data_IF_002373564448
#
_entry.id   IF_002373564448
#
_cell.length_a   1.000
_cell.length_b   1.000
_cell.length_c   1.000
_cell.angle_alpha   90.00
_cell.angle_beta   90.00
_cell.angle_gamma   90.00
#
_symmetry.space_group_name_H-M   'P 1'
#
loop_
_entity.id
_entity.type
_entity.pdbx_description
1 polymer ?
#
# COMPACT_ATOMS: atom_id res chain seq x y z
N UNK A 1 -4.76 -7.70 -5.98
CA UNK A 1 -5.93 -6.45 -6.56
C UNK A 1 -6.54 -6.62 -7.74
N UNK A 2 -5.56 -7.01 -8.98
CA UNK A 2 -6.37 -7.30 -10.13
C UNK A 2 -7.15 -8.55 -10.13
N UNK A 3 -7.49 -9.84 -9.82
CA UNK A 3 -7.96 -10.70 -9.62
C UNK A 3 -9.41 -10.38 -9.15
N UNK A 4 -9.61 -9.67 -7.83
CA UNK A 4 -10.72 -9.15 -7.01
C UNK A 4 -11.19 -7.97 -8.85
N UNK A 5 -10.74 -7.12 -9.09
CA UNK A 5 -11.05 -6.18 -9.95
C UNK A 5 -11.81 -6.98 -10.55
N UNK A 6 -11.20 -7.62 -11.47
CA UNK A 6 -12.00 -8.64 -12.63
C UNK A 6 -13.08 -9.21 -12.37
N UNK A 7 -13.39 -9.47 -11.05
CA UNK A 7 -15.05 -10.25 -10.73
C UNK A 7 -15.74 -9.06 -10.52
N UNK A 8 -15.73 -7.57 -10.86
CA UNK A 8 -15.92 -6.24 -11.06
C UNK A 8 -16.65 -6.11 -12.35
N UNK A 9 -16.53 -6.70 -13.33
CA UNK A 9 -16.13 -6.19 -14.31
C UNK A 9 -14.30 -5.65 -15.22
N UNK A 10 -14.03 -5.40 -14.55
CA UNK A 10 -13.09 -4.42 -14.99
C UNK A 10 -11.81 -5.43 -15.48
N UNK A 11 -11.22 -4.66 -16.95
CA UNK A 11 -9.79 -5.35 -17.48
C UNK A 11 -8.86 -4.67 -16.69
N UNK A 12 -7.96 -5.77 -15.97
CA UNK A 12 -6.53 -5.29 -15.24
C UNK A 12 -5.38 -5.65 -16.57
N UNK A 13 -4.22 -5.33 -16.27
CA UNK A 13 -3.33 -5.53 -16.46
C UNK A 13 -2.09 -4.79 -15.68
N UNK A 14 -0.99 -5.94 -15.58
CA UNK A 14 0.17 -5.61 -14.89
C UNK A 14 1.41 -4.16 -15.77
N UNK A 15 1.42 -3.30 -15.60
CA UNK A 15 2.75 -2.93 -16.21
C UNK A 15 3.87 -2.37 -15.51
N UNK A 16 5.13 -2.52 -16.23
CA UNK A 16 6.24 -1.74 -15.68
C UNK A 16 6.16 -0.17 -15.04
N UNK A 17 6.74 0.32 -14.29
CA UNK A 17 6.47 1.42 -13.28
C UNK A 17 6.72 2.13 -14.49
N UNK A 18 7.34 2.25 -15.83
CA UNK A 18 8.02 3.42 -16.61
C UNK A 18 6.46 3.88 -17.70
N UNK A 19 5.69 2.67 -17.66
CA UNK A 19 5.13 2.82 -18.81
C UNK A 19 3.69 3.33 -18.15
N UNK A 20 3.53 3.24 -17.16
CA UNK A 20 2.02 3.46 -16.26
C UNK A 20 1.44 4.71 -16.73
N UNK A 21 2.78 6.15 -16.73
CA UNK A 21 1.80 6.99 -16.74
C UNK A 21 1.80 7.59 -18.31
N UNK A 22 2.60 7.05 -19.38
CA UNK A 22 2.19 6.99 -21.03
C UNK A 22 0.99 6.30 -21.17
N UNK A 23 1.03 5.52 -20.11
CA UNK A 23 -0.43 4.64 -20.62
C UNK A 23 -1.91 4.80 -20.11
N UNK A 24 -1.75 5.71 -18.76
CA UNK A 24 -2.43 6.48 -18.27
C UNK A 24 -2.87 7.77 -19.10
N UNK A 25 -1.97 8.58 -19.10
CA UNK A 25 -1.91 9.80 -20.26
C UNK A 25 -2.71 9.15 -21.46
N UNK A 26 -2.23 8.28 -22.72
CA UNK A 26 -2.75 8.05 -23.52
C UNK A 26 -4.03 7.47 -23.75
N UNK A 27 -5.04 7.14 -22.85
CA UNK A 27 -6.11 6.71 -22.19
C UNK A 27 -5.93 4.91 -22.17
N UNK A 28 -4.90 4.66 -22.37
CA UNK A 28 -4.77 2.82 -22.53
C UNK A 28 -5.12 2.18 -21.68
N UNK A 29 -5.55 2.49 -20.39
CA UNK A 29 -5.30 2.57 -19.00
C UNK A 29 -6.32 3.79 -18.64
N UNK A 30 -8.16 3.02 -18.06
CA UNK A 30 -8.47 3.96 -17.53
C UNK A 30 -7.94 4.78 -15.72
N UNK A 31 -7.75 3.57 -14.82
CA UNK A 31 -7.15 4.44 -13.61
C UNK A 31 -5.77 3.30 -13.18
N UNK A 32 -5.25 3.94 -12.55
CA UNK A 32 -3.67 2.83 -11.96
C UNK A 32 -3.83 3.03 -10.70
N UNK A 33 -3.44 2.31 -9.98
CA UNK A 33 -2.40 2.18 -8.28
C UNK A 33 -1.44 2.56 -8.33
N UNK A 34 -0.69 2.89 -7.61
CA UNK A 34 0.93 3.19 -7.00
C UNK A 34 1.39 2.75 -5.89
N UNK A 35 1.47 4.06 -5.29
CA UNK A 35 2.40 4.14 -3.93
C UNK A 35 1.45 4.65 -2.88
N UNK A 36 1.14 6.39 -3.41
CA UNK A 36 1.09 7.21 -1.85
C UNK A 36 1.36 8.50 -2.26
N UNK A 37 1.18 9.78 -2.00
CA UNK A 37 0.71 11.22 -2.56
C UNK A 37 2.79 11.33 -2.95
N UNK A 38 3.43 10.84 -1.94
CA UNK A 38 5.21 11.05 -2.49
C UNK A 38 5.52 10.81 -3.63
N UNK A 39 5.18 9.52 -3.82
CA UNK A 39 5.44 8.58 -4.89
C UNK A 39 5.28 8.99 -5.77
N UNK A 40 3.55 9.29 -6.35
CA UNK A 40 2.66 9.30 -6.98
C UNK A 40 2.79 10.90 -7.70
N UNK A 41 3.39 12.01 -6.62
CA UNK A 41 3.62 13.50 -7.69
C UNK A 41 5.18 13.16 -7.84
N UNK A 42 5.73 12.39 -7.22
CA UNK A 42 7.22 12.27 -8.07
C UNK A 42 6.69 11.53 -9.39
N UNK A 43 5.91 11.02 -9.13
CA UNK A 43 5.45 9.94 -10.78
C UNK A 43 5.09 10.92 -11.74
N UNK A 44 4.58 12.14 -11.24
CA UNK A 44 3.83 12.82 -12.42
C UNK A 44 2.71 12.18 -12.62
N UNK A 45 1.98 11.27 -11.99
CA UNK A 45 0.74 11.05 -12.22
C UNK A 45 -0.36 11.94 -13.03
N UNK A 46 -0.79 13.01 -11.37
CA UNK A 46 -1.36 14.08 -11.62
C UNK A 46 -1.52 14.84 -12.87
N UNK A 47 -0.43 14.42 -13.87
CA UNK A 47 -0.86 15.09 -15.47
C UNK A 47 -1.43 14.28 -16.03
N UNK A 48 -2.11 13.10 -15.65
CA UNK A 48 -2.60 12.18 -16.74
C UNK A 48 -4.21 11.93 -15.83
N UNK A 49 -4.15 12.19 -14.56
CA UNK A 49 -5.16 11.66 -13.55
C UNK A 49 -5.79 13.14 -12.86
N UNK A 50 -7.25 13.22 -13.09
CA UNK A 50 -7.71 14.23 -11.93
C UNK A 50 -8.20 14.09 -10.71
N UNK A 51 -8.84 12.84 -10.68
CA UNK A 51 -9.03 12.12 -9.56
C UNK A 51 -8.38 11.56 -8.53
N UNK A 52 -8.15 11.22 -7.48
CA UNK A 52 -7.32 10.70 -6.52
C UNK A 52 -7.99 10.10 -5.21
N UNK A 53 -8.39 8.64 -5.09
CA UNK A 53 -9.08 8.12 -4.35
C UNK A 53 -8.13 7.51 -3.21
N UNK A 54 -9.33 7.54 -1.97
CA UNK A 54 -8.45 6.65 -0.97
C UNK A 54 -9.62 6.35 0.18
N UNK A 55 -9.12 5.17 1.42
CA UNK A 55 -8.15 4.47 1.24
C UNK A 55 -7.63 3.94 0.40
N UNK A 56 -6.13 3.47 0.48
CA UNK A 56 -5.83 2.30 -0.67
C UNK A 56 -6.94 1.14 -0.33
N UNK A 57 -7.52 -0.11 -0.84
CA UNK A 57 -8.13 -1.11 -0.28
C UNK A 57 -7.13 -2.43 -0.75
N UNK A 58 -6.02 -2.52 -1.83
CA UNK A 58 -5.74 -3.99 -2.12
C UNK A 58 -4.40 -3.87 -1.01
N UNK A 59 -3.49 -3.00 -1.43
CA UNK A 59 -2.25 -2.85 -0.82
C UNK A 59 -2.07 -1.79 0.40
N UNK A 60 -2.46 -1.68 1.15
CA UNK A 60 -2.54 -0.20 2.00
C UNK A 60 -1.21 -0.29 2.82
N UNK A 61 0.20 -0.94 2.64
CA UNK A 61 1.25 -0.94 3.24
C UNK A 61 2.37 -2.23 2.06
N UNK A 62 3.52 -1.44 1.97
CA UNK A 62 4.15 -2.63 1.15
C UNK A 62 5.58 -2.92 2.17
N UNK A 63 6.28 -4.26 1.86
CA UNK A 63 7.31 -4.46 2.04
C UNK A 63 8.03 -4.77 1.39
N UNK A 64 9.43 -4.13 0.87
CA UNK A 64 10.34 -4.05 0.63
C UNK A 64 11.52 -4.81 0.51
N UNK A 65 11.87 -5.63 -0.10
CA UNK A 65 13.00 -7.01 0.09
C UNK A 65 14.02 -6.14 -0.44
N UNK A 66 15.14 -6.88 0.03
CA UNK A 66 16.63 -6.85 -0.09
C UNK A 66 17.01 -8.31 -0.76
N UNK A 67 16.79 -8.69 -1.66
CA UNK A 67 17.17 -9.78 -3.10
C UNK A 67 18.71 -10.17 -2.88
N UNK A 68 19.61 -10.92 -2.54
CA UNK A 68 20.67 -11.44 -3.09
C UNK A 68 21.08 -12.78 -3.57
N UNK A 69 21.66 -12.47 -4.46
CA UNK A 69 22.07 -14.12 -4.86
C UNK A 69 22.92 -14.84 -4.14
N UNK A 70 22.89 -16.32 -3.92
CA UNK A 70 22.58 -17.11 -2.84
C UNK A 70 24.39 -17.21 -2.76
N UNK A 71 25.08 -17.60 -3.80
CA UNK A 71 26.43 -17.96 -4.09
C UNK A 71 26.92 -16.42 -4.01
N UNK A 72 26.63 -15.29 -4.33
CA UNK A 72 27.38 -14.12 -3.72
C UNK A 72 27.01 -13.58 -2.32
N UNK A 73 26.15 -14.09 -1.76
CA UNK A 73 25.79 -14.34 -0.31
C UNK A 73 26.74 -15.54 0.54
N UNK A 74 26.96 -16.59 0.20
CA UNK A 74 28.25 -17.38 0.32
C UNK A 74 29.55 -17.27 0.59
N UNK A 75 29.88 -16.23 -0.35
CA UNK A 75 31.13 -15.51 -0.21
C UNK A 75 31.44 -14.73 0.33
N UNK A 76 30.31 -13.77 1.02
CA UNK A 76 30.54 -12.54 2.61
C UNK A 76 31.17 -13.84 3.77
N UNK A 77 31.76 -12.63 4.28
CA UNK A 77 32.24 -13.53 5.43
C UNK A 77 30.80 -12.62 6.63
N UNK A 78 30.78 -13.11 7.86
CA UNK A 78 29.64 -13.26 8.55
C UNK A 78 29.59 -11.24 9.14
N UNK A 79 30.83 -10.87 9.10
CA UNK A 79 30.80 -9.22 9.85
C UNK A 79 29.83 -8.91 8.56
N UNK A 80 30.19 -9.01 7.19
CA UNK A 80 29.83 -8.35 6.56
C UNK A 80 28.22 -8.58 5.90
N UNK A 81 27.61 -10.17 6.31
CA UNK A 81 26.42 -10.72 6.23
C UNK A 81 25.52 -9.69 7.46
N UNK A 82 26.21 -9.65 8.46
CA UNK A 82 25.17 -8.68 9.78
C UNK A 82 25.47 -7.29 9.73
N UNK A 83 26.73 -6.87 8.63
CA UNK A 83 26.34 -5.61 8.55
C UNK A 83 25.26 -5.23 7.40
N UNK A 84 25.13 -6.16 6.30
CA UNK A 84 23.85 -5.94 5.52
C UNK A 84 22.22 -6.01 5.86
N UNK A 85 22.32 -7.08 7.29
CA UNK A 85 21.15 -6.82 7.88
C UNK A 85 20.91 -5.83 9.00
N UNK A 86 21.67 -5.81 9.53
CA UNK A 86 21.39 -4.19 10.31
C UNK A 86 21.26 -2.78 9.40
N UNK A 87 21.69 -2.52 8.04
CA UNK A 87 21.64 -1.81 7.40
C UNK A 87 19.87 -1.89 6.89
N UNK A 88 19.50 -3.13 6.25
CA UNK A 88 18.62 -3.27 5.89
C UNK A 88 17.65 -2.97 7.23
N UNK A 89 17.36 -3.41 8.41
CA UNK A 89 16.61 -2.87 9.07
C UNK A 89 16.74 -1.37 9.60
N UNK A 90 17.95 -0.33 9.32
CA UNK A 90 17.99 0.78 9.83
C UNK A 90 17.11 1.35 8.80
N UNK A 91 17.59 0.60 7.31
CA UNK A 91 16.57 1.61 5.67
C UNK A 91 14.84 1.15 6.48
N UNK A 92 14.75 -0.21 6.66
CA UNK A 92 13.36 -0.27 6.75
C UNK A 92 12.61 1.23 8.13
N UNK A 93 13.01 1.55 8.83
CA UNK A 93 12.61 2.46 9.71
C UNK A 93 13.23 3.87 9.09
N UNK A 94 13.65 4.31 8.35
CA UNK A 94 13.98 5.55 7.49
C UNK A 94 12.87 5.55 6.70
N UNK A 95 13.00 4.77 5.66
CA UNK A 95 11.79 4.90 4.59
C UNK A 95 10.08 4.74 5.40
N UNK A 96 9.87 4.25 6.15
CA UNK A 96 8.53 4.29 7.02
C UNK A 96 8.70 5.75 7.32
N UNK A 97 9.43 6.56 8.22
CA UNK A 97 9.65 7.44 8.74
C UNK A 97 9.47 9.01 7.94
N UNK A 98 10.46 8.58 6.74
CA UNK A 98 10.65 9.56 5.28
C UNK A 98 9.03 9.35 4.92
N UNK A 99 8.32 8.17 4.36
CA UNK A 99 6.69 8.55 3.92
C UNK A 99 6.04 9.73 5.07
N UNK A 100 6.15 8.91 6.02
CA UNK A 100 5.28 9.41 7.06
C UNK A 100 5.00 11.44 6.86
N UNK A 101 6.35 11.36 6.64
CA UNK A 101 7.08 13.12 7.24
C UNK A 101 6.39 13.81 5.80
N UNK A 102 6.86 12.55 4.99
CA UNK A 102 6.72 13.66 3.38
C UNK A 102 5.40 13.66 2.57
N UNK A 103 4.05 13.09 3.03
CA UNK A 103 3.06 12.43 1.98
C UNK A 103 2.17 13.22 2.51
N UNK A 104 2.04 14.01 3.65
CA UNK A 104 1.03 15.60 3.56
C UNK A 104 1.71 16.45 3.03
N UNK A 105 2.60 17.01 2.81
CA UNK A 105 2.85 17.96 2.02
C UNK A 105 2.65 17.51 0.51
N UNK A 106 3.21 16.46 0.17
CA UNK A 106 3.04 16.05 -1.23
C UNK A 106 1.30 16.18 -1.40
N UNK A 107 0.63 15.42 -0.22
CA UNK A 107 -1.04 15.82 -1.01
C UNK A 107 -1.45 17.19 -1.06
N UNK A 108 -0.81 18.04 0.23
CA UNK A 108 -0.65 19.28 -0.29
C UNK A 108 -1.03 20.13 -1.55
N UNK A 109 0.41 19.78 -2.05
CA UNK A 109 0.66 20.20 -3.14
C UNK A 109 0.00 19.39 -4.44
N UNK A 110 -0.49 18.41 -4.59
CA UNK A 110 -1.40 17.68 -5.54
C UNK A 110 -2.42 18.68 -5.39
N UNK A 111 -3.28 18.90 -4.58
CA UNK A 111 -4.70 19.84 -4.70
C UNK A 111 -4.33 21.06 -4.98
N UNK A 112 -3.36 22.07 -3.70
CA UNK A 112 -3.38 23.09 -4.10
C UNK A 112 -2.70 23.49 -5.46
N UNK A 113 -1.60 22.88 -6.05
CA UNK A 113 -0.93 23.59 -6.89
C UNK A 113 -1.13 22.90 -8.38
N UNK A 114 -1.93 21.47 -7.84
CA UNK A 114 -2.11 20.78 -9.51
C UNK A 114 -3.84 20.21 -9.98
N UNK A 115 -4.60 20.91 -8.71
CA UNK A 115 -5.63 20.82 -8.80
C UNK A 115 -6.42 19.19 -8.82
N UNK A 116 -5.69 18.23 -8.30
CA UNK A 116 -6.04 17.05 -8.21
C UNK A 116 -7.21 16.82 -7.54
N UNK A 117 -8.22 16.13 -7.43
CA UNK A 117 -9.06 16.26 -6.80
C UNK A 117 -9.30 14.64 -5.49
N UNK A 118 -9.52 15.32 -4.50
CA UNK A 118 -9.76 13.59 -3.65
C UNK A 118 -11.20 13.29 -3.39
N UNK A 119 -10.59 12.03 -3.21
CA UNK A 119 -12.15 11.60 -3.11
C UNK A 119 -12.08 10.69 -2.53
N UNK A 120 -13.39 9.83 -1.74
CA UNK A 120 -13.00 8.95 -1.03
C UNK A 120 -14.03 7.90 -1.70
N UNK A 121 -12.98 6.23 -1.58
CA UNK A 121 -14.31 5.38 -1.85
C UNK A 121 -15.26 5.10 -1.08
N UNK A 122 -16.81 5.04 -1.45
CA UNK A 122 -17.66 4.79 -0.82
C UNK A 122 -17.61 3.44 0.08
N UNK A 123 -18.74 2.97 1.95
CA UNK A 123 -18.35 2.34 1.89
C UNK A 123 -19.28 0.80 2.21
N UNK A 124 -19.92 1.16 1.21
CA UNK A 124 -20.13 0.15 0.11
C UNK A 124 -19.51 -0.86 -0.72
N UNK A 125 -18.73 0.03 -1.59
CA UNK A 125 -17.49 -0.32 -2.22
C UNK A 125 -16.81 -0.79 -1.86
N UNK A 126 -16.09 -0.35 -0.78
CA UNK A 126 -14.62 -1.11 0.25
C UNK A 126 -15.64 -2.28 1.14
N UNK A 127 -16.31 -2.47 1.31
CA UNK A 127 -17.35 -3.73 1.65
C UNK A 127 -17.26 -4.63 0.90
N UNK A 128 -17.82 -4.58 -0.47
CA UNK A 128 -17.69 -5.49 -1.93
C UNK A 128 -16.39 -5.81 -1.85
N UNK A 129 -15.51 -4.54 -2.25
CA UNK A 129 -14.00 -4.96 -2.44
C UNK A 129 -13.57 -5.97 -1.26
N UNK A 130 -13.67 -5.93 0.05
CA UNK A 130 -13.29 -6.18 1.34
C UNK A 130 -13.45 -7.73 1.49
N UNK A 131 -14.90 -7.91 0.88
CA UNK A 131 -15.52 -9.20 0.59
C UNK A 131 -15.43 -10.27 -0.15
N UNK A 132 -14.93 -9.64 -1.54
CA UNK A 132 -14.53 -10.42 -2.65
C UNK A 132 -13.08 -10.71 -2.50
N UNK A 133 -12.15 -9.80 -1.86
CA UNK A 133 -10.64 -10.05 -1.45
C UNK A 133 -10.85 -11.27 -1.16
N UNK A 134 -11.77 -11.21 0.01
CA UNK A 134 -11.42 -12.79 1.14
C UNK A 134 -12.25 -14.13 0.25
N UNK A 135 -12.72 -13.82 -0.74
CA UNK A 135 -13.54 -14.99 -1.43
C UNK A 135 -12.15 -15.27 -2.46
N UNK A 136 -12.02 -14.24 -3.28
CA UNK A 136 -10.69 -14.70 -4.46
C UNK A 136 -9.51 -15.64 -3.72
N UNK A 137 -8.78 -14.77 -2.24
CA UNK A 137 -7.80 -14.97 -1.69
C UNK A 137 -8.02 -16.54 -1.12
N UNK A 138 -9.43 -16.78 -0.36
CA UNK A 138 -9.42 -18.52 0.23
C UNK A 138 -9.63 -19.36 -1.38
N UNK A 139 -10.15 -18.69 -2.65
CA UNK A 139 -9.94 -19.42 -3.41
C UNK A 139 -8.75 -19.97 -3.81
N UNK A 140 -7.97 -19.18 -4.14
CA UNK A 140 -6.67 -19.28 -4.68
C UNK A 140 -5.94 -20.38 -3.29
N UNK A 141 -5.99 -20.23 -2.31
CA UNK A 141 -5.19 -20.83 -1.04
C UNK A 141 -5.98 -22.33 -1.09
N UNK A 142 -6.97 -22.65 -1.77
CA UNK A 142 -6.94 -23.87 -1.67
C UNK A 142 -6.45 -24.49 -2.65
N UNK A 143 -6.05 -24.21 -3.73
CA UNK A 143 -5.50 -24.39 -4.74
C UNK A 143 -4.25 -25.81 -4.16
N UNK A 144 -3.57 -25.66 -3.41
CA UNK A 144 -2.59 -26.11 -2.76
C UNK A 144 -2.73 -26.57 -1.03
N UNK A 145 -1.98 -27.34 -0.62
CA UNK A 145 -1.61 -27.23 0.51
C UNK A 145 -0.95 -26.27 1.50
N UNK A 146 -0.13 -25.85 1.52
CA UNK A 146 1.05 -24.62 1.65
C UNK A 146 0.24 -23.56 1.55
N UNK A 147 -0.56 -23.05 0.76
CA UNK A 147 -1.07 -22.10 0.42
C UNK A 147 -1.89 -21.77 1.61
N UNK A 148 -3.21 -23.24 1.76
CA UNK A 148 -3.79 -23.33 2.34
C UNK A 148 -3.67 -23.57 4.21
N UNK A 149 -2.53 -23.81 4.70
CA UNK A 149 -1.86 -23.91 5.54
C UNK A 149 -1.80 -22.39 5.99
N UNK A 150 -0.98 -21.34 5.02
CA UNK A 150 -0.32 -19.51 4.88
C UNK A 150 -1.58 -19.12 4.69
N UNK A 151 -2.38 -18.96 4.50
CA UNK A 151 -3.97 -18.49 4.26
C UNK A 151 -4.56 -18.76 5.82
N UNK A 152 -4.73 -19.81 6.71
CA UNK A 152 -5.20 -19.99 7.96
C UNK A 152 -4.85 -19.44 8.55
N UNK A 153 -2.99 -19.67 8.81
CA UNK A 153 -2.39 -18.33 9.65
C UNK A 153 -2.74 -17.15 9.69
N UNK A 154 -2.77 -16.65 8.66
CA UNK A 154 -3.14 -15.02 8.11
C UNK A 154 -4.66 -15.13 8.70
N UNK A 155 -5.48 -15.60 8.47
CA UNK A 155 -6.30 -15.56 8.95
C UNK A 155 -7.14 -15.16 10.52
N UNK A 156 -6.14 -16.15 10.96
CA UNK A 156 -6.14 -16.64 12.44
C UNK A 156 -5.26 -15.15 12.90
N UNK A 157 -4.10 -14.77 12.98
CA UNK A 157 -3.64 -13.78 12.66
C UNK A 157 -4.34 -12.26 12.77
N UNK A 158 -4.65 -11.92 11.60
CA UNK A 158 -5.75 -11.09 11.54
C UNK A 158 -6.81 -11.23 12.30
N UNK A 159 -7.80 -12.43 13.26
CA UNK A 159 -8.20 -12.08 14.09
C UNK A 159 -7.84 -11.48 15.19
N UNK A 160 -6.76 -12.11 15.60
CA UNK A 160 -5.96 -11.84 16.66
C UNK A 160 -5.81 -10.54 16.57
N UNK A 161 -5.15 -9.70 15.86
CA UNK A 161 -4.93 -8.37 15.73
C UNK A 161 -5.51 -7.53 15.26
N UNK A 162 -6.68 -7.54 14.92
CA UNK A 162 -7.83 -6.43 14.86
C UNK A 162 -8.70 -6.23 16.00
N UNK A 163 -8.49 -7.21 17.11
CA UNK A 163 -8.79 -7.02 18.41
C UNK A 163 -8.17 -6.09 19.38
N UNK A 164 -7.11 -5.98 18.99
CA UNK A 164 -5.77 -5.64 19.83
C UNK A 164 -5.57 -3.68 18.96
N UNK A 165 -5.88 -3.79 17.72
CA UNK A 165 -5.85 -2.62 16.92
C UNK A 165 -6.91 -1.77 17.20
N UNK A 166 -8.01 -2.53 17.67
CA UNK A 166 -9.48 -1.50 17.90
C UNK A 166 -9.27 -1.20 19.21
N UNK A 167 -8.50 -1.61 20.16
CA UNK A 167 -8.27 -1.06 21.53
C UNK A 167 -7.40 0.09 21.33
N UNK A 168 -6.50 -0.47 20.77
CA UNK A 168 -5.18 0.65 20.71
C UNK A 168 -5.30 1.52 19.54
N UNK A 169 -4.60 1.43 18.54
CA UNK A 169 -3.81 2.50 17.43
C UNK A 169 -5.59 3.18 17.12
N UNK A 170 -6.42 2.29 16.91
CA UNK A 170 -7.99 2.83 16.05
C UNK A 170 -8.50 3.45 17.17
N UNK A 171 -8.36 3.21 18.63
CA UNK A 171 -8.95 4.37 19.98
C UNK A 171 -8.08 5.55 19.67
N UNK A 172 -6.91 5.23 19.93
CA UNK A 172 -5.60 6.23 19.66
C UNK A 172 -5.92 7.44 18.72
N UNK A 173 -6.26 6.35 17.33
CA UNK A 173 -6.81 7.77 16.42
C UNK A 173 -7.48 8.56 16.55
N UNK A 174 -8.97 7.76 17.27
CA UNK A 174 -10.15 8.23 17.13
C UNK A 174 -10.00 9.62 18.16
N UNK A 175 -9.33 9.47 19.54
CA UNK A 175 -9.18 10.73 20.53
C UNK A 175 -8.30 11.54 19.77
N UNK A 176 -7.49 11.33 18.94
CA UNK A 176 -6.75 12.09 18.37
C UNK A 176 -7.25 13.56 17.29
N UNK A 177 -8.67 12.50 17.10
CA UNK A 177 -9.47 13.83 16.08
C UNK A 177 -10.48 14.28 16.76
N UNK A 178 -10.74 14.17 18.60
CA UNK A 178 -11.13 15.14 19.00
C UNK A 178 -10.79 16.60 19.11
N UNK A 179 -11.47 17.58 19.11
CA UNK A 179 -11.47 19.23 19.09
C UNK A 179 -10.17 19.71 20.07
N UNK A 180 -9.25 19.15 20.49
CA UNK A 180 -8.00 19.72 21.30
C UNK A 180 -7.49 20.97 20.30
N UNK A 181 -7.69 21.90 21.40
CA UNK A 181 -7.07 23.15 21.21
C UNK A 181 -5.70 23.44 21.75
N UNK A 182 -4.53 23.26 21.13
CA UNK A 182 -3.35 23.52 21.22
C UNK A 182 -2.89 24.86 20.92
N UNK A 183 -2.05 25.73 22.38
CA UNK A 183 -1.59 27.03 21.96
C UNK A 183 -0.76 27.12 21.11
N UNK A 184 -1.21 28.04 20.22
CA UNK A 184 -0.48 28.63 19.19
C UNK A 184 1.63 29.06 19.31
N UNK A 185 1.91 28.34 18.93
CA UNK A 185 3.46 28.80 19.31
C UNK A 185 3.41 30.46 18.94
#
# INVERSE_FOLDING_TARGET
>A
GGEVLKTFGANTVLLAGADVLPSLASGAIDATEWIGPAADLGKGLHQAAQYYYNPGWHEPATILDCSIDMFEWEKLDDATRELITVASKAVNMEVLSFFQAVNDSSYQKLINEHGVQMRQLPDDVMNALGQRAGEVCSSIAAEDPVSQELFSHIVEFRSSILRWTNTSEKEYMRVRSLPFTYPSA
#
